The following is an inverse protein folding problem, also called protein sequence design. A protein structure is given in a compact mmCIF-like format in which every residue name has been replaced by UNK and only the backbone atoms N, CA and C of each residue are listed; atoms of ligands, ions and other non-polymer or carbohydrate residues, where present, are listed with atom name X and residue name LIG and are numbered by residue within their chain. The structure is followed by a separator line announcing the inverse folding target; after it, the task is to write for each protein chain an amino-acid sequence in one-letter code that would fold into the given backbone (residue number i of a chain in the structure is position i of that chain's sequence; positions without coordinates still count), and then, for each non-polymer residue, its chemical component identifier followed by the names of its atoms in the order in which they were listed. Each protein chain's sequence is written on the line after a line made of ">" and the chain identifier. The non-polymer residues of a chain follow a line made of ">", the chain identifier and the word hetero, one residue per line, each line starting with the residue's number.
data_IF_062066890323
#
_entry.id   IF_062066890323
#
_cell.length_a   1.000
_cell.length_b   1.000
_cell.length_c   1.000
_cell.angle_alpha   90.00
_cell.angle_beta   90.00
_cell.angle_gamma   90.00
#
_symmetry.space_group_name_H-M   'P 1'
#
loop_
_entity.id
_entity.type
_entity.pdbx_description
1 polymer ?
#
# COMPACT_ATOMS: atom_id res chain seq x y z
N UNK A 1 45.20 -6.91 -12.49
CA UNK A 1 44.35 -7.24 -13.44
C UNK A 1 43.19 -6.47 -13.31
N UNK A 2 42.60 -5.45 -13.97
CA UNK A 2 41.56 -4.63 -13.54
C UNK A 2 40.65 -4.76 -13.85
N UNK A 3 39.82 -5.11 -12.94
CA UNK A 3 38.29 -4.65 -13.65
C UNK A 3 37.87 -3.40 -13.47
N UNK A 4 37.38 -3.20 -14.97
CA UNK A 4 37.15 -1.13 -14.96
C UNK A 4 35.19 -2.09 -15.14
N UNK A 5 34.71 -1.79 -13.72
CA UNK A 5 33.39 -1.66 -13.87
C UNK A 5 32.62 -0.44 -14.35
N UNK A 6 32.14 -0.99 -15.56
CA UNK A 6 30.92 0.24 -15.85
C UNK A 6 30.11 0.64 -15.09
N UNK A 7 30.34 1.70 -14.57
CA UNK A 7 28.60 2.22 -13.94
C UNK A 7 27.69 3.00 -14.67
N UNK A 8 26.23 2.38 -14.83
CA UNK A 8 24.98 3.13 -15.40
C UNK A 8 24.83 4.26 -14.13
N UNK A 9 24.34 5.76 -14.96
CA UNK A 9 23.28 6.64 -13.99
C UNK A 9 22.13 5.75 -13.16
N UNK A 10 21.94 6.29 -12.04
CA UNK A 10 19.81 5.56 -11.87
C UNK A 10 19.01 6.33 -12.72
N UNK A 11 18.87 7.26 -13.96
CA UNK A 11 18.33 7.62 -14.60
C UNK A 11 17.10 9.11 -13.99
N UNK A 12 16.15 8.86 -14.72
CA UNK A 12 15.20 10.31 -14.49
C UNK A 12 13.99 9.40 -14.83
N UNK A 13 12.76 9.35 -14.14
CA UNK A 13 11.32 8.80 -14.06
C UNK A 13 11.10 10.56 -14.67
N UNK A 14 10.25 10.67 -16.16
CA UNK A 14 9.21 12.04 -15.96
C UNK A 14 7.84 11.81 -16.17
N UNK A 15 7.08 12.01 -15.28
CA UNK A 15 5.74 11.65 -15.64
C UNK A 15 4.99 13.03 -16.43
N UNK A 16 4.29 13.32 -17.00
CA UNK A 16 3.42 14.66 -17.58
C UNK A 16 2.31 14.23 -17.24
N UNK A 17 1.31 15.05 -16.91
CA UNK A 17 0.16 14.62 -16.52
C UNK A 17 -0.42 15.92 -15.29
N UNK A 18 -1.29 15.53 -15.10
CA UNK A 18 -2.36 16.31 -14.12
C UNK A 18 -2.03 15.34 -12.16
N UNK A 19 -1.84 15.95 -11.49
CA UNK A 19 -2.03 14.98 -10.18
C UNK A 19 -3.57 14.67 -9.82
N UNK A 20 -3.06 13.72 -9.48
CA UNK A 20 -4.09 12.67 -9.32
C UNK A 20 -4.26 12.10 -7.94
N UNK A 21 -5.09 12.42 -6.91
CA UNK A 21 -5.02 11.19 -5.59
C UNK A 21 -5.42 9.96 -5.60
N UNK A 22 -5.08 9.34 -5.42
CA UNK A 22 -5.70 8.03 -5.42
C UNK A 22 -6.66 7.18 -4.28
N UNK A 23 -7.39 6.68 -4.93
CA UNK A 23 -8.46 6.20 -4.05
C UNK A 23 -8.19 4.90 -3.25
N UNK A 24 -8.14 4.99 -2.51
CA UNK A 24 -8.04 4.18 -1.10
C UNK A 24 -8.58 3.00 -0.81
N UNK A 25 -8.55 2.04 -0.95
CA UNK A 25 -9.62 0.68 -0.50
C UNK A 25 -9.06 -0.41 0.13
N UNK A 26 -9.46 -0.92 1.43
CA UNK A 26 -8.93 -1.87 2.37
C UNK A 26 -9.83 -2.98 2.26
N UNK A 27 -9.05 -4.00 2.28
CA UNK A 27 -9.86 -5.27 2.45
C UNK A 27 -9.07 -5.88 3.90
N UNK A 28 -10.30 -6.46 4.61
CA UNK A 28 -9.75 -7.40 5.72
C UNK A 28 -9.57 -8.48 5.57
N UNK A 29 -8.64 -9.43 6.28
CA UNK A 29 -8.49 -11.03 6.62
C UNK A 29 -9.81 -11.64 6.06
N UNK A 30 -9.85 -12.63 5.33
CA UNK A 30 -10.56 -13.48 4.86
C UNK A 30 -10.98 -14.36 6.02
N UNK A 31 -11.94 -14.59 6.19
CA UNK A 31 -12.94 -15.54 7.47
C UNK A 31 -12.26 -16.95 7.78
N UNK A 32 -11.97 -17.16 6.31
CA UNK A 32 -11.51 -18.81 6.16
C UNK A 32 -10.13 -18.83 6.32
N UNK A 33 -9.24 -17.45 5.93
CA UNK A 33 -7.95 -17.58 6.65
C UNK A 33 -7.40 -17.48 8.08
N UNK A 34 -8.45 -16.58 8.76
CA UNK A 34 -8.54 -16.56 9.97
C UNK A 34 -8.90 -17.79 10.75
N UNK A 35 -9.53 -18.66 10.43
CA UNK A 35 -9.81 -19.85 10.50
C UNK A 35 -9.23 -20.61 10.56
N UNK A 36 -8.01 -21.34 9.64
CA UNK A 36 -7.61 -22.24 8.79
C UNK A 36 -5.96 -22.24 9.38
N UNK A 37 -5.84 -20.73 9.52
CA UNK A 37 -4.04 -20.53 9.98
C UNK A 37 -4.08 -19.47 11.33
N UNK A 38 -3.22 -19.42 11.59
CA UNK A 38 -2.82 -18.14 13.04
C UNK A 38 -2.27 -17.02 11.97
N UNK A 39 -2.55 -16.70 10.72
CA UNK A 39 -2.04 -15.94 9.62
C UNK A 39 -3.52 -14.30 9.40
N UNK A 40 -3.41 -13.33 9.48
CA UNK A 40 -4.15 -12.55 8.82
C UNK A 40 -3.59 -11.25 7.95
N UNK A 41 -4.08 -11.24 6.80
CA UNK A 41 -3.39 -10.88 5.78
C UNK A 41 -4.21 -9.69 5.16
N UNK A 42 -4.40 -8.66 4.94
CA UNK A 42 -4.78 -7.62 4.99
C UNK A 42 -4.12 -6.69 3.85
N UNK A 43 -5.32 -6.38 2.90
CA UNK A 43 -4.67 -5.57 1.32
C UNK A 43 -5.44 -4.02 1.12
N UNK A 44 -4.21 -3.22 1.20
CA UNK A 44 -4.76 -1.85 0.73
C UNK A 44 -4.79 -1.74 -1.00
N UNK A 45 -5.75 -1.30 -1.51
CA UNK A 45 -5.61 -1.01 -3.38
C UNK A 45 -5.82 0.51 -3.27
N UNK A 46 -4.54 0.70 -3.73
CA UNK A 46 -4.66 2.53 -4.77
C UNK A 46 -5.20 2.25 -5.97
N UNK A 47 -6.15 3.06 -6.15
CA UNK A 47 -6.34 3.26 -7.28
C UNK A 47 -6.24 4.24 -8.52
N UNK A 48 -6.07 4.98 -9.51
CA UNK A 48 -6.14 6.43 -9.83
C UNK A 48 -5.25 7.45 -9.70
N UNK A 49 -4.17 7.17 -8.72
CA UNK A 49 -3.13 7.73 -8.51
C UNK A 49 -2.45 8.17 -9.43
N UNK A 50 -1.43 9.64 -9.79
CA UNK A 50 -0.92 10.10 -10.78
C UNK A 50 -0.11 11.84 -9.80
N UNK A 51 1.37 11.51 -9.90
CA UNK A 51 2.21 10.58 -10.19
C UNK A 51 3.03 9.95 -10.17
N UNK A 52 3.70 8.78 -10.84
CA UNK A 52 4.41 7.50 -10.04
C UNK A 52 4.81 7.37 -9.25
N UNK A 53 5.33 8.37 -8.10
CA UNK A 53 6.46 8.67 -6.93
C UNK A 53 5.39 8.54 -6.13
N UNK A 54 4.36 8.08 -5.73
CA UNK A 54 3.84 8.09 -4.79
C UNK A 54 4.63 6.95 -3.63
N UNK A 55 4.03 6.59 -2.38
CA UNK A 55 4.58 5.81 -1.32
C UNK A 55 3.04 4.80 -0.47
N UNK A 56 3.28 4.02 -0.14
CA UNK A 56 2.11 3.45 0.52
C UNK A 56 3.13 3.06 2.24
N UNK A 57 2.11 3.34 2.93
CA UNK A 57 2.56 2.66 4.07
C UNK A 57 1.11 2.13 5.21
N UNK A 58 1.49 1.58 6.12
CA UNK A 58 0.56 0.60 7.23
C UNK A 58 0.85 1.11 8.37
N UNK A 59 0.03 1.50 9.40
CA UNK A 59 -0.56 1.82 10.52
C UNK A 59 -1.17 0.96 11.11
N UNK A 60 -0.74 0.13 12.40
CA UNK A 60 -1.90 -0.56 13.21
C UNK A 60 -1.86 0.13 14.81
N UNK A 61 -2.80 0.64 14.97
CA UNK A 61 -2.86 1.62 16.50
C UNK A 61 -1.81 2.16 16.80
N UNK A 62 -1.84 3.40 15.55
CA UNK A 62 -0.73 4.50 15.35
C UNK A 62 0.51 3.76 15.04
N UNK A 63 0.98 2.36 15.18
CA UNK A 63 2.50 1.94 15.30
C UNK A 63 2.64 1.70 13.33
N UNK A 64 3.42 1.99 12.93
CA UNK A 64 4.14 1.62 11.51
C UNK A 64 4.21 0.07 11.03
N UNK A 65 3.87 -0.99 10.56
CA UNK A 65 4.15 -2.03 10.05
C UNK A 65 4.89 -2.42 9.00
N UNK A 66 5.51 -3.33 9.14
CA UNK A 66 6.44 -4.13 7.62
C UNK A 66 5.80 -4.10 6.24
N UNK A 67 5.36 -4.04 5.53
CA UNK A 67 4.54 -4.87 4.20
C UNK A 67 5.48 -5.00 3.21
N UNK A 68 4.43 -5.53 1.88
CA UNK A 68 4.99 -5.80 0.60
C UNK A 68 4.27 -4.15 -0.22
N UNK A 69 4.50 -3.92 -1.40
CA UNK A 69 3.81 -2.92 -2.00
C UNK A 69 4.18 -3.79 -3.33
N UNK A 70 3.26 -3.55 -4.05
CA UNK A 70 3.25 -4.44 -5.51
C UNK A 70 3.83 -3.34 -6.61
N UNK A 71 4.28 -3.47 -7.77
CA UNK A 71 4.78 -2.89 -8.84
C UNK A 71 3.59 -1.62 -8.92
N UNK A 72 4.01 -0.76 -9.75
CA UNK A 72 2.98 0.19 -10.11
C UNK A 72 2.17 -0.19 -11.28
N UNK A 73 0.93 -0.19 -11.80
CA UNK A 73 0.42 -0.54 -13.15
C UNK A 73 -0.38 0.38 -13.63
N UNK A 74 0.32 1.55 -14.67
CA UNK A 74 -0.37 2.66 -15.71
C UNK A 74 -1.59 1.76 -16.44
N UNK A 75 -2.40 2.25 -16.05
CA UNK A 75 -3.96 1.72 -16.30
C UNK A 75 -4.23 2.39 -17.55
N UNK A 76 -5.08 2.17 -18.46
CA UNK A 76 -6.17 2.60 -19.34
C UNK A 76 -5.92 3.94 -19.38
N UNK A 77 -6.44 4.56 -18.53
CA UNK A 77 -6.57 5.60 -18.47
C UNK A 77 -5.68 6.76 -18.01
N UNK A 78 -4.59 6.40 -18.46
CA UNK A 78 -3.62 7.03 -17.92
C UNK A 78 -2.93 7.25 -16.13
N UNK A 79 -3.89 6.59 -15.53
CA UNK A 79 -3.87 6.89 -13.94
C UNK A 79 -2.95 5.09 -13.50
N UNK A 80 -1.98 5.30 -12.16
CA UNK A 80 -1.63 4.32 -11.32
C UNK A 80 -2.50 3.97 -10.86
N UNK A 81 -1.95 2.45 -10.90
CA UNK A 81 -2.83 1.54 -9.35
C UNK A 81 -1.65 1.00 -9.02
N UNK A 82 -1.84 0.40 -7.77
CA UNK A 82 -0.95 -0.64 -6.77
C UNK A 82 -1.87 -1.14 -5.62
N UNK A 83 -0.67 -1.87 -4.88
CA UNK A 83 -1.47 -2.98 -3.52
C UNK A 83 -0.48 -2.66 -2.70
N UNK A 84 -0.88 -2.55 -1.12
CA UNK A 84 -0.08 -3.25 -0.08
C UNK A 84 -0.36 -4.05 0.38
N UNK A 85 0.09 -5.34 1.35
CA UNK A 85 -0.08 -6.05 1.87
C UNK A 85 0.50 -5.97 3.12
N UNK A 86 -0.62 -5.97 4.15
CA UNK A 86 -0.25 -6.29 5.60
C UNK A 86 -0.31 -7.65 6.15
N UNK A 87 0.67 -8.52 6.52
CA UNK A 87 0.64 -9.30 6.94
C UNK A 87 1.27 -9.05 8.94
N UNK A 88 -0.42 -9.97 9.38
CA UNK A 88 -0.13 -9.70 11.00
C UNK A 88 -0.51 -11.49 11.32
N UNK A 89 -0.40 -11.54 12.83
CA UNK A 89 -0.54 -12.66 13.27
C UNK A 89 -2.44 -13.04 13.27
N UNK A 90 -3.17 -13.44 13.60
CA UNK A 90 -4.41 -13.53 13.83
C UNK A 90 -4.43 -13.07 15.20
N UNK A 91 -3.49 -13.06 16.25
CA UNK A 91 -3.11 -12.36 17.44
C UNK A 91 -3.91 -11.14 17.40
N UNK A 92 -3.22 -9.74 16.53
CA UNK A 92 -2.61 -8.58 16.37
C UNK A 92 -3.60 -8.60 15.63
N UNK A 93 -4.24 -9.07 14.56
CA UNK A 93 -5.49 -8.77 14.00
C UNK A 93 -6.64 -8.39 15.27
N UNK A 94 -6.84 -9.76 15.81
CA UNK A 94 -8.03 -9.96 16.83
C UNK A 94 -7.67 -8.24 18.43
N UNK A 95 -6.33 -8.01 18.15
CA UNK A 95 -6.08 -7.13 19.31
C UNK A 95 -6.17 -5.90 18.62
N UNK A 96 -5.90 -5.77 17.37
CA UNK A 96 -6.35 -4.33 16.44
C UNK A 96 -7.46 -3.37 16.74
N UNK A 97 -7.43 -2.31 17.22
CA UNK A 97 -8.31 -1.49 17.33
C UNK A 97 -8.10 -0.88 15.96
N UNK A 98 -7.65 -0.39 15.34
CA UNK A 98 -7.68 0.60 14.10
C UNK A 98 -6.49 0.00 13.41
N UNK A 99 -6.62 -0.41 11.95
CA UNK A 99 -5.81 -0.28 11.05
C UNK A 99 -5.96 0.89 10.18
N UNK A 100 -5.12 1.26 9.59
CA UNK A 100 -5.10 2.76 8.42
C UNK A 100 -3.79 2.04 7.88
N UNK A 101 -4.22 2.43 6.67
CA UNK A 101 -3.20 2.54 5.37
C UNK A 101 -3.48 3.96 4.79
N UNK A 102 -1.87 4.29 4.66
CA UNK A 102 -1.78 5.70 4.35
C UNK A 102 -0.56 5.92 2.91
N UNK A 103 -1.71 6.45 1.17
CA UNK A 103 -0.52 6.71 0.70
C UNK A 103 0.23 8.39 0.44
N UNK A 104 1.48 8.38 0.13
CA UNK A 104 2.08 9.67 0.61
C UNK A 104 2.50 10.00 -0.85
N UNK A 105 2.81 11.71 -1.55
CA UNK A 105 3.40 11.94 -2.60
C UNK A 105 4.31 13.29 -2.18
N UNK A 106 5.04 13.38 -2.55
CA UNK A 106 5.85 15.19 -2.07
C UNK A 106 4.94 16.24 -2.21
N UNK A 107 4.37 16.12 -3.55
CA UNK A 107 3.68 17.27 -4.08
C UNK A 107 2.12 17.40 -3.67
N UNK A 108 1.35 16.10 -3.00
CA UNK A 108 0.31 16.17 -3.04
C UNK A 108 -0.33 15.91 -1.32
N UNK A 109 -1.57 16.14 -1.24
CA UNK A 109 -1.75 15.73 0.59
C UNK A 109 -1.79 14.41 0.41
N UNK A 110 -1.53 13.38 1.89
CA UNK A 110 -1.35 12.52 2.13
C UNK A 110 -3.09 11.96 1.72
N UNK A 111 -3.10 10.72 1.04
CA UNK A 111 -4.88 9.94 1.84
C UNK A 111 -4.73 8.93 2.28
N UNK A 112 -5.32 9.30 3.44
CA UNK A 112 -5.50 7.84 4.39
C UNK A 112 -6.84 6.96 4.27
N UNK A 113 -6.67 5.64 4.52
CA UNK A 113 -7.78 5.17 4.50
C UNK A 113 -7.81 4.16 6.06
N UNK A 114 -8.74 4.18 7.37
CA UNK A 114 -8.99 3.67 8.06
C UNK A 114 -9.79 2.40 7.97
N UNK A 115 -9.43 1.37 8.52
CA UNK A 115 -10.27 -0.17 8.59
C UNK A 115 -10.51 -0.25 10.04
N UNK A 116 -11.64 -0.42 10.71
CA UNK A 116 -11.96 -0.87 12.08
C UNK A 116 -12.27 -2.02 11.81
N UNK A 117 -12.58 -3.23 12.70
CA UNK A 117 -12.77 -4.33 12.71
C UNK A 117 -14.14 -4.54 12.41
N UNK A 118 -14.88 -3.55 13.66
CA UNK A 118 -16.60 -3.42 13.86
C UNK A 118 -17.06 -2.86 12.33
N UNK A 119 -16.45 -2.32 11.48
CA UNK A 119 -16.65 -2.11 9.97
C UNK A 119 -16.95 -3.38 9.28
N UNK A 120 -16.09 -4.72 9.61
CA UNK A 120 -16.52 -5.93 8.46
C UNK A 120 -17.69 -7.13 9.00
N UNK A 121 -18.30 -6.44 10.23
CA UNK A 121 -19.34 -7.51 10.70
C UNK A 121 -20.40 -7.03 10.22
N UNK A 122 -20.47 -7.46 8.46
CA UNK A 122 -21.75 -7.49 7.93
C UNK A 122 -22.15 -8.82 7.86
#
# INVERSE_FOLDING_TARGET
>A
MYFRFRTFGSGTRLDVGSNSAPTLTILPPSSEELSSTTIATLMCLANKGFPSDWTMSWKVDGTSKKQETSPRVLEKDGLYSWSSTLTLTAQEWTKAGEVTCEAQQKSQTPVTKTLRKADCSG
#
